data_IF_764466537013
#
_entry.id   IF_764466537013
#
_cell.length_a   1.000
_cell.length_b   1.000
_cell.length_c   1.000
_cell.angle_alpha   90.00
_cell.angle_beta   90.00
_cell.angle_gamma   90.00
#
_symmetry.space_group_name_H-M   'P 1'
#
loop_
_entity.id
_entity.type
_entity.pdbx_description
1 polymer ?
#
# COMPACT_ATOMS: atom_id res chain seq x y z
N UNK A 1 9.85 0.91 10.51
CA UNK A 1 10.26 -0.21 8.76
C UNK A 1 8.96 -0.22 8.03
N UNK A 2 7.65 0.33 8.22
CA UNK A 2 6.61 0.82 7.21
C UNK A 2 6.40 1.82 6.57
N UNK A 3 6.97 2.93 7.09
CA UNK A 3 7.32 4.47 6.46
C UNK A 3 8.14 4.40 5.46
N UNK A 4 9.33 3.26 5.08
CA UNK A 4 10.80 3.61 4.70
C UNK A 4 10.28 2.59 3.05
N UNK A 5 9.77 1.76 3.45
CA UNK A 5 8.57 0.46 2.41
C UNK A 5 7.62 1.82 1.92
N UNK A 6 6.83 2.09 2.66
CA UNK A 6 5.99 3.05 2.09
C UNK A 6 6.16 4.15 0.87
N UNK A 7 7.61 4.96 1.27
CA UNK A 7 8.15 5.61 0.40
C UNK A 7 9.26 5.23 -0.45
N UNK A 8 9.39 3.94 -0.77
CA UNK A 8 10.40 3.21 -1.95
C UNK A 8 9.09 2.57 -2.63
N UNK A 9 7.94 2.05 -2.13
CA UNK A 9 7.01 1.66 -3.27
C UNK A 9 5.74 2.37 -4.02
N UNK A 10 6.05 3.98 -2.97
CA UNK A 10 4.72 4.67 -4.05
C UNK A 10 5.73 5.71 -4.82
N UNK A 11 7.06 6.10 -4.30
CA UNK A 11 7.76 7.14 -4.78
C UNK A 11 9.15 6.95 -5.82
N UNK A 12 9.10 5.58 -6.15
CA UNK A 12 10.20 5.08 -6.66
C UNK A 12 9.01 3.83 -7.57
N UNK A 13 9.25 4.14 -8.52
CA UNK A 13 8.36 3.60 -9.84
C UNK A 13 9.70 2.18 -10.05
N UNK A 14 10.03 1.96 -9.45
CA UNK A 14 11.54 1.08 -9.38
C UNK A 14 11.18 0.23 -11.11
N UNK A 15 11.56 0.79 -12.12
CA UNK A 15 12.07 0.28 -12.88
C UNK A 15 13.57 -0.25 -12.77
N UNK A 16 13.54 -1.68 -12.66
CA UNK A 16 15.09 -2.28 -12.50
C UNK A 16 15.11 -1.87 -14.43
N UNK A 17 16.45 -1.95 -14.46
CA UNK A 17 16.89 -2.28 -15.47
C UNK A 17 17.29 -3.61 -16.07
N UNK A 18 16.11 -4.37 -16.83
CA UNK A 18 15.77 -5.37 -16.95
C UNK A 18 14.20 -6.08 -16.66
N UNK A 19 13.79 -6.38 -18.23
CA UNK A 19 12.41 -6.64 -18.35
C UNK A 19 11.87 -7.66 -17.59
N UNK A 20 12.52 -8.35 -16.93
CA UNK A 20 11.69 -9.84 -16.62
C UNK A 20 11.65 -10.39 -15.45
N UNK A 21 12.48 -9.67 -14.31
CA UNK A 21 12.43 -9.79 -12.77
C UNK A 21 12.00 -8.95 -11.90
N UNK A 22 11.13 -8.16 -12.16
CA UNK A 22 10.75 -7.08 -11.30
C UNK A 22 10.37 -7.67 -10.14
N UNK A 23 10.23 -7.49 -8.91
CA UNK A 23 10.05 -7.79 -7.45
C UNK A 23 8.17 -7.41 -8.34
N UNK A 24 7.49 -8.50 -8.53
CA UNK A 24 6.30 -8.42 -8.36
C UNK A 24 5.89 -8.89 -7.44
N UNK A 25 5.85 -7.06 -6.57
CA UNK A 25 5.55 -6.90 -5.42
C UNK A 25 4.05 -6.72 -5.09
N UNK A 26 3.08 -7.13 -6.60
CA UNK A 26 1.79 -7.00 -6.41
C UNK A 26 1.11 -7.87 -8.01
N UNK A 27 0.67 -9.28 -7.78
CA UNK A 27 0.97 -9.87 -8.78
C UNK A 27 -1.37 -9.57 -9.27
N UNK A 28 -1.65 -8.46 -10.01
CA UNK A 28 -3.25 -8.49 -9.98
C UNK A 28 -3.74 -9.94 -10.17
N UNK A 29 -2.81 -11.09 -11.04
CA UNK A 29 -3.79 -12.54 -11.23
C UNK A 29 -3.67 -13.04 -9.95
N UNK A 30 -3.07 -13.05 -8.76
CA UNK A 30 -2.95 -13.48 -8.07
C UNK A 30 -4.21 -13.12 -6.85
N UNK A 31 -4.52 -11.83 -6.73
CA UNK A 31 -4.94 -11.32 -5.54
C UNK A 31 -6.25 -10.59 -6.02
N UNK A 32 -6.47 -10.41 -7.81
CA UNK A 32 -8.00 -9.78 -8.18
C UNK A 32 -7.74 -8.26 -7.67
N UNK A 33 -6.90 -7.79 -7.55
CA UNK A 33 -6.92 -5.85 -7.25
C UNK A 33 -5.94 -5.45 -8.17
N UNK A 34 -6.60 -4.47 -8.62
CA UNK A 34 -5.80 -3.18 -9.66
C UNK A 34 -5.09 -2.90 -8.70
N UNK A 35 -3.97 -1.81 -9.08
CA UNK A 35 -3.16 -0.60 -8.12
C UNK A 35 -3.93 -0.15 -7.90
N UNK A 36 -5.02 0.82 -8.46
CA UNK A 36 -6.09 1.94 -7.93
C UNK A 36 -6.59 0.93 -6.23
N UNK A 37 -7.20 0.23 -6.87
CA UNK A 37 -7.41 -0.57 -5.23
C UNK A 37 -6.63 -0.72 -4.04
N UNK A 38 -5.63 -1.38 -4.74
CA UNK A 38 -4.02 -1.51 -3.67
C UNK A 38 -4.38 -0.18 -3.26
N UNK A 39 -3.72 0.74 -3.95
CA UNK A 39 -3.53 2.53 -3.35
C UNK A 39 -4.39 2.67 -2.60
N UNK A 40 -5.87 2.80 -2.81
CA UNK A 40 -7.36 3.09 -2.14
C UNK A 40 -7.25 2.43 -0.67
N UNK A 41 -6.78 0.71 -0.78
CA UNK A 41 -6.70 0.03 0.29
C UNK A 41 -5.49 0.41 1.54
N UNK A 42 -4.35 0.73 1.08
CA UNK A 42 -3.32 1.53 1.43
C UNK A 42 -3.41 2.68 2.56
N UNK A 43 -4.16 3.29 1.56
CA UNK A 43 -4.76 4.86 1.98
C UNK A 43 -5.44 4.88 3.02
N UNK A 44 -6.72 3.69 3.22
CA UNK A 44 -7.38 3.63 4.45
C UNK A 44 -6.34 2.56 5.41
N UNK A 45 -5.90 1.98 5.30
CA UNK A 45 -4.89 1.52 6.00
C UNK A 45 -4.30 2.19 7.38
N UNK A 46 -4.05 3.24 6.51
CA UNK A 46 -2.89 4.61 7.09
C UNK A 46 -3.92 5.48 7.77
N UNK A 47 -5.17 5.85 7.06
CA UNK A 47 -5.61 7.28 7.92
C UNK A 47 -6.91 6.30 8.15
N UNK A 48 -7.14 5.23 8.02
CA UNK A 48 -8.48 4.67 8.99
C UNK A 48 -9.55 5.19 8.03
N UNK A 49 -10.01 6.46 8.55
CA UNK A 49 -11.74 6.72 7.73
C UNK A 49 -11.30 7.77 6.51
N UNK A 50 -11.75 7.42 5.28
CA UNK A 50 -11.51 8.96 4.46
C UNK A 50 -13.02 9.08 3.67
N UNK A 51 -13.02 10.58 3.16
CA UNK A 51 -14.46 10.76 2.51
C UNK A 51 -13.98 10.35 1.57
N UNK A 52 -14.78 10.08 0.13
CA UNK A 52 -14.46 9.94 -1.27
C UNK A 52 -13.65 10.80 -1.62
N UNK A 53 -14.02 12.44 -1.64
CA UNK A 53 -13.25 13.51 -1.81
C UNK A 53 -11.47 13.46 -1.60
N UNK A 54 -11.50 13.34 -0.15
CA UNK A 54 -10.34 12.76 0.59
C UNK A 54 -9.21 11.72 -0.39
N UNK A 55 -10.26 10.71 -0.38
CA UNK A 55 -9.71 9.36 -1.23
C UNK A 55 -8.79 9.88 -1.99
N UNK A 56 -9.84 10.38 -3.45
CA UNK A 56 -9.29 10.89 -4.64
C UNK A 56 -8.34 11.96 -4.51
N UNK A 57 -8.15 13.05 -4.09
CA UNK A 57 -7.38 13.96 -3.64
C UNK A 57 -5.97 13.37 -3.08
N UNK A 58 -5.39 12.47 -2.42
CA UNK A 58 -5.12 11.41 -1.92
C UNK A 58 -4.27 10.26 -2.83
N UNK A 59 -4.81 9.94 -3.94
CA UNK A 59 -4.66 8.86 -4.38
C UNK A 59 -4.45 9.68 -6.33
N UNK A 60 -4.64 11.15 -5.91
CA UNK A 60 -4.75 11.74 -7.29
C UNK A 60 -4.95 10.98 -8.27
N UNK A 61 -6.15 11.07 -8.33
CA UNK A 61 -7.54 10.91 -9.48
C UNK A 61 -8.43 11.45 -9.41
N UNK A 62 -9.31 11.11 -10.41
CA UNK A 62 -10.87 11.98 -10.42
C UNK A 62 -11.61 11.25 -9.33
N UNK A 63 -12.40 12.20 -9.20
CA UNK A 63 -13.47 11.54 -8.23
C UNK A 63 -14.34 10.28 -8.35
N UNK A 64 -14.72 10.04 -9.92
CA UNK A 64 -15.32 9.01 -10.62
C UNK A 64 -14.63 7.85 -10.62
N UNK A 65 -13.38 8.03 -10.51
CA UNK A 65 -12.29 6.53 -10.94
C UNK A 65 -12.40 6.35 -9.71
N UNK A 66 -11.93 7.16 -8.63
CA UNK A 66 -11.91 6.57 -6.82
C UNK A 66 -13.29 5.63 -6.62
N UNK A 67 -14.51 6.13 -6.93
CA UNK A 67 -15.85 5.98 -6.83
C UNK A 67 -16.52 4.39 -7.51
N UNK A 68 -15.91 4.50 -8.73
CA UNK A 68 -15.61 3.08 -9.50
C UNK A 68 -14.92 2.08 -8.96
N UNK A 69 -13.58 2.45 -8.30
CA UNK A 69 -12.68 0.98 -7.59
C UNK A 69 -13.15 1.06 -6.17
N UNK A 70 -13.78 1.90 -5.37
CA UNK A 70 -14.39 1.60 -3.67
C UNK A 70 -15.61 1.06 -4.29
N UNK A 71 -16.30 1.33 -5.07
CA UNK A 71 -17.28 0.31 -5.35
C UNK A 71 -17.20 -1.52 -5.52
N UNK A 72 -16.17 -1.23 -6.19
CA UNK A 72 -15.30 -2.59 -7.04
C UNK A 72 -15.02 -3.17 -5.71
N UNK A 73 -14.41 -2.41 -4.55
CA UNK A 73 -13.56 -3.28 -3.12
C UNK A 73 -15.08 -3.31 -2.29
N UNK A 74 -15.81 -2.82 -2.23
CA UNK A 74 -17.57 -2.83 -1.79
C UNK A 74 -18.03 -3.93 -2.11
N UNK A 75 -17.73 -4.62 -3.51
CA UNK A 75 -18.55 -5.53 -3.74
C UNK A 75 -17.48 -6.93 -3.27
N UNK A 76 -16.62 -6.63 -3.31
CA UNK A 76 -15.55 -7.62 -2.75
C UNK A 76 -15.45 -7.76 -1.43
N UNK A 77 -16.11 -7.59 -0.57
CA UNK A 77 -16.32 -7.22 0.66
C UNK A 77 -15.11 -6.10 2.04
N UNK A 78 -13.83 -5.81 1.05
CA UNK A 78 -13.34 -5.35 1.37
C UNK A 78 -13.32 -3.64 2.26
N UNK A 79 -14.10 -2.81 1.59
CA UNK A 79 -14.69 -1.68 2.22
C UNK A 79 -16.05 -1.22 2.58
N UNK A 80 -16.43 -0.23 3.46
CA UNK A 80 -17.73 0.05 3.86
C UNK A 80 -17.79 1.39 3.72
N UNK A 81 -18.89 1.41 3.32
CA UNK A 81 -19.61 3.42 3.46
C UNK A 81 -20.26 3.13 4.06
N UNK A 82 -19.97 4.30 4.78
CA UNK A 82 -21.08 4.71 6.05
C UNK A 82 -22.01 6.77 5.40
N UNK A 83 -22.66 6.66 6.38
CA UNK A 83 -22.89 7.81 6.24
C UNK A 83 -21.68 8.53 7.55
N UNK A 84 -21.58 9.96 6.82
CA UNK A 84 -21.12 10.92 8.23
C UNK A 84 -22.35 11.12 9.08
N UNK A 85 -22.19 10.84 10.51
CA UNK A 85 -23.26 11.26 11.32
C UNK A 85 -23.53 12.67 11.46
N UNK A 86 -22.78 13.20 11.41
CA UNK A 86 -22.77 15.04 11.60
C UNK A 86 -23.11 15.72 10.04
N UNK A 87 -22.76 15.02 9.06
CA UNK A 87 -23.25 15.54 7.85
C UNK A 87 -24.02 14.38 6.36
N UNK A 88 -24.94 14.21 6.66
CA UNK A 88 -25.18 12.51 5.66
C UNK A 88 -25.16 12.79 4.38
N UNK A 89 -24.94 14.34 3.90
CA UNK A 89 -24.14 13.72 2.61
C UNK A 89 -23.08 13.87 1.83
N UNK A 90 -22.07 13.56 3.22
CA UNK A 90 -21.15 13.12 3.05
C UNK A 90 -20.79 12.02 3.15
N UNK A 91 -19.93 11.02 2.47
CA UNK A 91 -19.78 9.51 2.57
C UNK A 91 -18.43 9.05 3.19
N UNK A 92 -18.37 8.85 4.17
CA UNK A 92 -16.88 7.85 4.80
C UNK A 92 -16.86 6.59 4.31
N UNK A 93 -15.45 6.56 4.07
CA UNK A 93 -14.98 5.02 3.37
C UNK A 93 -13.78 4.36 4.58
N UNK A 94 -14.19 3.18 4.63
CA UNK A 94 -13.04 2.42 5.88
C UNK A 94 -12.78 0.80 5.25
N UNK A 95 -11.84 0.56 5.58
CA UNK A 95 -11.51 -0.72 5.21
C UNK A 95 -12.71 -1.77 5.91
N UNK A 96 -12.79 -2.90 5.64
CA UNK A 96 -13.30 -3.90 6.60
C UNK A 96 -12.29 -5.11 7.31
N UNK A 97 -12.54 -5.73 8.76
CA UNK A 97 -11.69 -6.21 8.76
C UNK A 97 -11.03 -7.33 8.33
N UNK A 98 -11.99 -8.28 7.31
CA UNK A 98 -11.80 -8.99 6.34
C UNK A 98 -11.05 -8.02 5.41
N UNK A 99 -10.85 -7.40 5.06
CA UNK A 99 -9.74 -6.45 4.14
C UNK A 99 -8.55 -6.76 4.81
N UNK A 100 -8.58 -5.97 6.41
CA UNK A 100 -7.21 -5.68 7.00
C UNK A 100 -6.41 -7.19 7.22
N UNK A 101 -7.32 -8.27 7.22
CA UNK A 101 -7.06 -9.65 7.31
C UNK A 101 -5.63 -10.08 5.77
N UNK A 102 -6.53 -9.65 5.06
CA UNK A 102 -6.38 -9.71 3.74
C UNK A 102 -4.80 -9.41 3.35
N UNK A 103 -4.54 -8.05 3.46
CA UNK A 103 -4.15 -6.97 3.42
C UNK A 103 -2.04 -7.70 4.23
N UNK A 104 -2.52 -8.49 5.86
CA UNK A 104 -1.60 -8.80 6.49
C UNK A 104 -1.24 -10.10 5.63
N UNK A 105 -1.94 -10.92 5.45
CA UNK A 105 -1.50 -12.25 4.18
C UNK A 105 -1.21 -11.77 3.67
N UNK A 106 -1.27 -10.81 2.94
CA UNK A 106 -0.19 -10.19 1.54
C UNK A 106 0.76 -9.61 1.48
N UNK A 107 0.91 -9.03 2.59
CA UNK A 107 2.02 -8.19 3.30
C UNK A 107 3.37 -9.38 3.64
N UNK A 108 2.42 -10.71 4.15
CA UNK A 108 3.68 -11.93 4.83
C UNK A 108 4.03 -12.88 4.02
N UNK A 109 3.21 -12.88 2.77
CA UNK A 109 3.79 -13.79 1.33
C UNK A 109 4.70 -12.72 0.79
N UNK A 110 4.43 -11.34 0.78
CA UNK A 110 5.81 -10.26 -0.06
C UNK A 110 7.21 -10.37 0.71
N UNK A 111 6.70 -10.51 2.42
CA UNK A 111 8.28 -10.26 2.67
C UNK A 111 8.32 -11.85 3.08
N UNK A 112 8.27 -13.07 2.41
CA UNK A 112 8.81 -14.30 2.50
C UNK A 112 9.52 -14.43 0.96
N UNK A 113 8.45 -14.12 0.28
CA UNK A 113 9.10 -13.86 -1.23
C UNK A 113 10.50 -13.33 -1.38
N UNK A 114 10.67 -12.02 -0.83
CA UNK A 114 11.46 -11.02 -0.71
C UNK A 114 12.66 -11.67 -0.10
N UNK A 115 12.37 -12.27 1.66
CA UNK A 115 13.49 -12.89 2.29
C UNK A 115 14.30 -14.16 1.33
N UNK A 116 13.30 -14.87 0.86
CA UNK A 116 13.58 -16.30 -0.32
C UNK A 116 14.86 -16.16 -1.21
N UNK A 117 14.69 -14.49 -1.96
CA UNK A 117 15.49 -13.64 -2.70
C UNK A 117 17.16 -13.28 -1.89
N UNK A 118 16.35 -13.04 -0.90
CA UNK A 118 18.07 -12.79 0.13
C UNK A 118 18.62 -14.07 0.83
N UNK A 119 18.24 -15.02 0.20
CA UNK A 119 18.76 -16.19 0.76
C UNK A 119 20.16 -16.56 0.53
N UNK A 120 20.76 -16.14 -0.33
CA UNK A 120 22.51 -16.03 -0.81
C UNK A 120 22.87 -14.86 -0.66
N UNK A 121 22.35 -14.08 0.11
CA UNK A 121 23.23 -12.59 0.70
C UNK A 121 23.76 -13.14 1.52
N UNK A 122 25.39 -12.77 2.14
CA UNK A 122 25.88 -13.30 3.23
C UNK A 122 25.31 -12.19 4.43
N UNK A 123 25.77 -13.00 5.74
CA UNK A 123 25.11 -12.07 7.05
C UNK A 123 26.06 -10.76 7.26
N UNK A 124 27.20 -10.44 6.43
CA UNK A 124 28.14 -9.39 6.66
C UNK A 124 27.25 -8.23 5.60
N UNK A 125 26.60 -8.59 4.20
CA UNK A 125 26.21 -8.44 3.75
C UNK A 125 24.75 -7.28 4.03
N UNK A 126 23.98 -8.19 4.41
CA UNK A 126 22.88 -8.06 5.38
C UNK A 126 22.89 -7.43 6.47
N UNK A 127 23.52 -7.48 7.35
CA UNK A 127 24.20 -6.14 8.24
C UNK A 127 24.33 -4.98 7.75
N UNK A 128 25.31 -4.88 6.47
CA UNK A 128 25.24 -3.50 5.76
C UNK A 128 24.33 -2.89 5.35
N UNK A 129 22.83 -3.70 4.53
CA UNK A 129 22.26 -3.22 4.24
C UNK A 129 21.10 -2.62 5.29
N UNK A 130 20.90 -3.53 6.45
CA UNK A 130 20.47 -3.00 7.20
C UNK A 130 20.84 -1.92 8.08
N UNK A 131 22.63 -1.36 7.73
CA UNK A 131 22.37 0.11 8.51
C UNK A 131 22.57 0.81 7.86
N UNK A 132 22.68 0.66 6.42
CA UNK A 132 21.81 1.69 5.40
C UNK A 132 20.83 1.91 5.61
N UNK A 133 19.55 1.35 5.42
CA UNK A 133 18.51 1.54 5.92
C UNK A 133 18.04 1.95 6.62
N UNK A 134 18.50 2.05 8.46
CA UNK A 134 18.66 3.14 9.13
C UNK A 134 18.96 4.09 8.89
N UNK A 135 20.29 4.27 8.31
CA UNK A 135 20.77 5.38 7.97
C UNK A 135 19.52 6.38 7.24
N UNK A 136 19.37 5.82 6.03
CA UNK A 136 18.23 6.63 5.32
C UNK A 136 16.90 6.56 5.93
N UNK A 137 16.59 6.43 6.71
CA UNK A 137 15.64 6.73 7.51
C UNK A 137 15.58 7.45 8.40
N UNK A 138 16.95 7.53 9.17
CA UNK A 138 17.20 9.17 10.40
C UNK A 138 17.13 9.77 9.28
N UNK A 139 17.64 9.65 7.77
CA UNK A 139 17.61 11.58 7.04
C UNK A 139 16.33 11.77 6.80
N UNK A 140 15.23 10.45 5.94
CA UNK A 140 14.21 10.82 6.12
C UNK A 140 13.38 11.45 7.55
N UNK A 141 13.41 11.67 8.39
CA UNK A 141 12.60 11.29 9.50
C UNK A 141 13.46 12.94 9.27
N UNK A 142 14.54 13.49 9.54
CA UNK A 142 14.66 15.04 9.56
C UNK A 142 13.93 15.67 8.25
N UNK A 143 13.89 15.36 7.22
CA UNK A 143 13.60 16.10 5.92
C UNK A 143 11.63 16.36 6.02
N UNK A 144 11.27 15.00 6.38
CA UNK A 144 9.86 15.09 6.18
C UNK A 144 9.15 15.50 7.42
N UNK A 145 10.10 15.68 8.20
CA UNK A 145 9.28 17.19 9.82
C UNK A 145 9.03 18.67 9.05
#
# INVERSE_FOLDING_TARGET
YYGVFKFLIVKYDLKTPGRDESIKVFDKKKYDITRTQQIIMLSLCIEGTLTMSQLASKINTSNEQATRAVAQLVDKGFVIRMQNPDNRRVINIRLTDEAMRFMEKMKNEILDDILGKFSSVSDSDMKKMKDALVFINSILKKVLK
#
